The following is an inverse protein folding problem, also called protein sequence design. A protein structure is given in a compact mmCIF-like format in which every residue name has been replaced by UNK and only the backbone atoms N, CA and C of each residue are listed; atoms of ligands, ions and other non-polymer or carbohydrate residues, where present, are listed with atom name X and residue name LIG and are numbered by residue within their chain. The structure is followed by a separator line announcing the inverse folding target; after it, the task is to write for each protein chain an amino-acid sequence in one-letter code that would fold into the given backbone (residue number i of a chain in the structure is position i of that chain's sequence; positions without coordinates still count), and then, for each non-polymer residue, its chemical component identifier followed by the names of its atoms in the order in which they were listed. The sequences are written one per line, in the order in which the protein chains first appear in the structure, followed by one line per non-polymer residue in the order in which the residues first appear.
data_IF_284251122587
#
_entry.id   IF_284251122587
#
_cell.length_a   1.000
_cell.length_b   1.000
_cell.length_c   1.000
_cell.angle_alpha   90.00
_cell.angle_beta   90.00
_cell.angle_gamma   90.00
#
_symmetry.space_group_name_H-M   'P 1'
#
loop_
_entity.id
_entity.type
_entity.pdbx_description
1 polymer ?
#
# COMPACT_ATOMS: atom_id res chain seq x y z
N UNK A 1 45.86 27.71 -0.82
CA UNK A 1 44.93 28.91 -1.42
C UNK A 1 43.61 28.38 -1.14
N UNK A 2 43.07 29.44 -0.36
CA UNK A 2 41.79 29.56 0.07
C UNK A 2 40.50 29.70 -1.14
N UNK A 3 39.47 28.84 -0.92
CA UNK A 3 38.56 28.90 -2.13
C UNK A 3 36.89 28.48 -0.62
N UNK A 4 36.40 29.87 -1.06
CA UNK A 4 35.30 30.65 -0.36
C UNK A 4 34.12 29.12 -0.94
N UNK A 5 33.26 29.09 0.45
CA UNK A 5 31.92 28.72 0.48
C UNK A 5 31.19 29.41 0.31
N UNK A 6 29.94 29.59 -0.64
CA UNK A 6 29.00 30.78 -0.45
C UNK A 6 27.77 29.93 -0.05
N UNK A 7 26.95 30.00 0.51
CA UNK A 7 26.18 29.48 1.34
C UNK A 7 24.83 30.45 1.08
N UNK A 8 23.87 30.39 0.26
CA UNK A 8 22.53 31.07 0.36
C UNK A 8 21.31 30.13 0.66
N UNK A 9 21.15 31.01 1.79
CA UNK A 9 20.02 30.42 2.48
C UNK A 9 18.53 30.70 2.25
N UNK A 10 17.60 30.12 1.26
CA UNK A 10 16.53 30.70 0.70
C UNK A 10 15.10 30.24 2.14
N UNK A 11 14.70 30.85 2.50
CA UNK A 11 13.74 30.85 3.82
C UNK A 11 12.49 31.29 3.67
N UNK A 12 11.60 30.05 3.16
CA UNK A 12 10.24 30.68 2.55
C UNK A 12 9.58 30.09 4.31
N UNK A 13 8.69 30.93 4.65
CA UNK A 13 7.12 31.14 5.15
C UNK A 13 6.36 31.08 4.27
N UNK A 14 5.30 30.05 4.45
CA UNK A 14 4.35 30.35 4.14
C UNK A 14 3.25 30.13 5.03
N UNK A 15 2.45 31.34 5.40
CA UNK A 15 1.48 31.40 6.06
C UNK A 15 -0.05 30.69 6.46
N UNK A 16 -0.50 30.01 7.04
CA UNK A 16 -1.75 29.40 7.32
C UNK A 16 -3.00 29.83 7.61
N UNK A 17 -4.34 28.99 6.89
CA UNK A 17 -5.90 29.29 7.49
C UNK A 17 -6.60 30.48 6.44
N UNK A 18 -7.30 29.85 5.88
CA UNK A 18 -9.03 30.75 6.22
C UNK A 18 -9.73 29.48 5.80
N UNK A 19 -10.79 28.63 6.49
CA UNK A 19 -11.93 28.24 6.14
C UNK A 19 -12.95 29.15 6.28
N UNK A 20 -13.81 29.14 5.23
CA UNK A 20 -14.91 30.41 4.93
C UNK A 20 -16.39 29.40 5.11
N UNK A 21 -17.24 29.54 6.29
CA UNK A 21 -18.32 29.39 6.96
C UNK A 21 -19.32 28.76 5.31
N UNK A 22 -20.50 27.65 6.09
CA UNK A 22 -21.81 27.30 5.66
C UNK A 22 -22.38 28.07 5.87
N UNK A 23 -23.60 28.45 5.02
CA UNK A 23 -24.88 29.96 5.46
C UNK A 23 -26.35 28.80 5.62
N UNK A 24 -26.92 28.30 6.63
CA UNK A 24 -28.16 27.47 6.53
C UNK A 24 -28.61 29.22 6.64
N UNK A 25 -29.81 28.86 5.17
CA UNK A 25 -30.47 29.54 4.65
C UNK A 25 -32.32 28.72 5.64
N UNK A 26 -32.56 29.50 6.59
CA UNK A 26 -33.73 28.95 7.21
C UNK A 26 -34.77 30.06 6.70
N UNK A 27 -35.70 29.76 6.11
CA UNK A 27 -37.64 29.85 5.66
C UNK A 27 -38.30 30.05 6.36
N UNK A 28 -38.90 31.64 6.33
CA UNK A 28 -39.60 31.36 7.55
C UNK A 28 -41.17 30.95 7.22
N UNK A 29 -41.51 30.09 8.29
CA UNK A 29 -42.88 29.34 8.05
C UNK A 29 -44.06 30.18 8.84
N UNK A 30 -45.03 30.42 8.21
CA UNK A 30 -46.06 31.64 8.05
C UNK A 30 -46.95 30.83 9.31
N UNK A 31 -47.21 30.85 9.94
CA UNK A 31 -48.30 30.74 11.24
C UNK A 31 -49.61 30.82 10.32
N UNK A 32 -50.12 30.29 9.92
CA UNK A 32 -51.64 29.94 9.61
C UNK A 32 -52.64 29.42 10.84
N UNK A 33 -53.62 30.24 11.43
CA UNK A 33 -54.26 29.93 12.64
C UNK A 33 -55.98 29.57 12.11
N UNK A 34 -56.19 28.24 11.74
CA UNK A 34 -57.81 27.89 11.65
C UNK A 34 -57.67 26.64 11.89
N UNK A 35 -58.50 26.33 12.65
CA UNK A 35 -59.56 25.23 12.78
C UNK A 35 -59.41 23.71 13.28
N UNK A 36 -59.82 23.42 14.36
CA UNK A 36 -59.73 21.70 14.66
C UNK A 36 -61.12 20.87 13.73
N UNK A 37 -60.47 19.70 12.88
CA UNK A 37 -61.51 19.31 12.32
C UNK A 37 -61.91 17.54 12.68
N UNK A 38 -63.41 17.50 12.70
CA UNK A 38 -63.36 16.73 13.81
C UNK A 38 -63.14 14.94 13.62
N UNK A 39 -62.74 15.00 15.08
CA UNK A 39 -62.02 13.50 15.17
C UNK A 39 -62.83 12.12 14.58
N UNK A 40 -61.98 11.84 13.12
CA UNK A 40 -62.99 10.59 12.57
C UNK A 40 -61.53 9.60 13.08
N UNK A 41 -62.00 8.81 13.28
CA UNK A 41 -60.70 7.35 13.79
C UNK A 41 -60.89 6.54 13.08
N UNK A 42 -60.24 7.44 11.79
CA UNK A 42 -59.62 6.02 10.85
C UNK A 42 -58.48 5.47 11.50
N UNK A 43 -59.10 3.89 11.45
CA UNK A 43 -58.21 2.92 11.99
C UNK A 43 -56.50 3.21 10.48
N UNK A 44 -55.30 3.64 11.16
CA UNK A 44 -54.61 4.10 10.65
C UNK A 44 -53.75 2.18 10.08
N UNK A 45 -53.94 1.89 8.31
CA UNK A 45 -53.66 0.69 7.90
C UNK A 45 -52.20 0.54 8.25
N UNK A 46 -51.60 -0.48 8.86
CA UNK A 46 -50.32 -0.79 9.31
C UNK A 46 -49.50 -0.67 8.20
N UNK A 47 -48.54 -0.03 8.62
CA UNK A 47 -48.04 1.10 6.94
C UNK A 47 -47.25 -0.72 7.48
N UNK A 48 -46.96 -1.37 6.37
CA UNK A 48 -46.33 -2.49 5.55
C UNK A 48 -44.53 -1.83 5.33
N UNK A 49 -43.91 -1.53 6.24
CA UNK A 49 -43.10 -1.29 5.92
C UNK A 49 -42.05 -1.82 4.68
N UNK A 50 -41.70 -1.44 3.40
CA UNK A 50 -41.17 -1.86 2.20
C UNK A 50 -39.86 -2.72 2.94
N UNK A 51 -39.83 -3.96 2.69
CA UNK A 51 -38.44 -4.96 2.90
C UNK A 51 -37.94 -4.79 2.23
N UNK A 52 -36.48 -3.77 2.22
CA UNK A 52 -35.67 -2.92 1.56
C UNK A 52 -34.80 -4.15 1.05
N UNK A 53 -34.84 -4.93 0.53
CA UNK A 53 -33.97 -6.26 -0.07
C UNK A 53 -33.07 -5.74 0.75
N UNK A 54 -32.09 -6.57 2.06
CA UNK A 54 -31.31 -6.63 2.70
C UNK A 54 -29.81 -6.47 1.85
N UNK A 55 -28.99 -5.74 1.91
CA UNK A 55 -27.62 -6.57 0.81
C UNK A 55 -26.97 -7.37 0.94
N UNK A 56 -26.73 -8.06 -0.03
CA UNK A 56 -26.18 -9.35 -0.20
C UNK A 56 -24.84 -9.54 -0.98
N UNK A 57 -24.23 -7.93 -0.96
CA UNK A 57 -23.39 -8.45 -1.22
C UNK A 57 -22.12 -7.93 -0.32
N UNK A 58 -20.23 -8.21 -0.48
CA UNK A 58 -19.60 -7.65 0.34
C UNK A 58 -18.99 -6.25 0.27
N UNK A 59 -18.34 -5.71 1.09
CA UNK A 59 -17.53 -4.44 1.23
C UNK A 59 -15.84 -4.95 0.43
N UNK A 60 -15.38 -4.91 -0.26
CA UNK A 60 -13.92 -4.84 -0.45
C UNK A 60 -13.00 -3.82 0.24
N UNK A 61 -12.39 -3.57 1.16
CA UNK A 61 -10.92 -3.65 1.50
C UNK A 61 -9.65 -3.87 1.38
N UNK A 62 -8.30 -3.16 1.09
CA UNK A 62 -7.12 -3.67 0.75
C UNK A 62 -6.89 -4.57 2.17
N UNK A 63 -5.92 -5.24 2.04
CA UNK A 63 -5.38 -5.97 3.01
C UNK A 63 -4.31 -6.77 2.67
N UNK A 64 -4.20 -7.17 3.95
CA UNK A 64 -2.32 -7.68 3.81
C UNK A 64 -1.84 -9.26 5.01
N UNK A 65 -1.98 -10.52 4.28
CA UNK A 65 -2.15 -11.41 5.36
C UNK A 65 -0.15 -12.12 5.09
N UNK A 66 0.43 -11.96 6.09
CA UNK A 66 1.51 -12.32 6.79
C UNK A 66 1.30 -14.14 5.89
N UNK A 67 3.24 -14.42 5.22
CA UNK A 67 3.05 -15.69 4.85
C UNK A 67 4.50 -16.55 5.86
N UNK A 68 4.36 -16.90 7.03
CA UNK A 68 5.38 -17.49 7.73
C UNK A 68 6.12 -17.94 7.63
N UNK A 69 5.88 -19.26 6.36
CA UNK A 69 6.79 -20.25 5.80
C UNK A 69 7.40 -19.81 5.24
N UNK A 70 6.78 -19.01 3.91
CA UNK A 70 7.40 -18.84 2.82
C UNK A 70 8.45 -17.46 3.48
N UNK A 71 8.10 -16.43 4.25
CA UNK A 71 9.03 -15.97 5.03
C UNK A 71 10.27 -16.63 5.47
N UNK A 72 10.10 -17.37 6.28
CA UNK A 72 11.38 -18.59 6.90
C UNK A 72 12.28 -19.03 6.00
N UNK A 73 11.20 -19.40 4.75
CA UNK A 73 12.26 -19.67 3.66
C UNK A 73 13.20 -19.05 3.04
N UNK A 74 12.70 -17.74 2.43
CA UNK A 74 13.08 -16.62 2.23
C UNK A 74 14.17 -15.66 2.94
N UNK A 75 13.63 -15.55 4.25
CA UNK A 75 14.65 -15.15 5.08
C UNK A 75 16.05 -15.78 5.36
N UNK A 76 15.74 -16.78 4.95
CA UNK A 76 17.21 -17.65 5.08
C UNK A 76 17.89 -17.89 4.31
N UNK A 77 17.23 -17.49 2.81
CA UNK A 77 18.10 -17.79 1.67
C UNK A 77 18.82 -16.56 1.62
N UNK A 78 18.52 -15.56 1.68
CA UNK A 78 18.83 -14.56 1.86
C UNK A 78 20.06 -13.68 2.98
N UNK A 79 19.89 -14.56 4.26
CA UNK A 79 20.72 -14.32 5.00
C UNK A 79 22.21 -15.46 4.64
N UNK A 80 22.30 -15.86 3.79
CA UNK A 80 22.94 -16.83 3.21
C UNK A 80 23.98 -15.63 2.37
N UNK A 81 23.34 -14.95 2.05
CA UNK A 81 24.02 -13.80 1.24
C UNK A 81 24.31 -12.60 2.14
N UNK A 82 24.20 -12.29 2.43
CA UNK A 82 24.43 -11.31 3.83
C UNK A 82 23.94 -11.95 5.20
N UNK A 83 24.27 -12.39 6.33
CA UNK A 83 24.00 -12.20 7.49
C UNK A 83 23.01 -11.45 8.61
N UNK A 84 23.58 -10.13 8.06
CA UNK A 84 22.59 -8.94 8.86
C UNK A 84 21.39 -8.48 7.86
N UNK A 85 21.22 -9.00 6.29
CA UNK A 85 19.92 -8.80 5.98
C UNK A 85 18.82 -9.73 6.05
N UNK A 86 17.48 -9.20 5.77
CA UNK A 86 16.18 -9.79 6.21
C UNK A 86 15.36 -9.69 5.17
N UNK A 87 14.37 -10.62 5.03
CA UNK A 87 13.20 -11.23 4.28
C UNK A 87 12.15 -11.02 4.76
N UNK A 88 10.93 -10.42 4.00
CA UNK A 88 9.60 -11.14 4.61
C UNK A 88 8.90 -11.63 3.05
N UNK A 89 7.72 -12.03 3.28
CA UNK A 89 6.46 -12.18 2.24
C UNK A 89 5.41 -12.27 2.82
N UNK A 90 4.29 -11.62 1.74
CA UNK A 90 3.15 -11.26 2.14
C UNK A 90 1.82 -11.22 0.66
N UNK A 91 0.86 -11.76 1.01
CA UNK A 91 -0.18 -12.40 0.34
C UNK A 91 -0.73 -10.39 0.48
N UNK A 92 -0.90 -10.19 -0.76
CA UNK A 92 -1.58 -8.76 -1.10
C UNK A 92 -3.06 -9.08 -1.78
N UNK A 93 -4.06 -8.38 -1.25
CA UNK A 93 -5.32 -8.90 -1.60
C UNK A 93 -6.50 -7.80 -1.11
N UNK A 94 -7.97 -8.21 -1.42
CA UNK A 94 -8.90 -7.35 -0.34
C UNK A 94 -9.64 -8.56 0.70
N UNK A 95 -9.69 -8.00 1.45
CA UNK A 95 -11.16 -8.30 2.20
C UNK A 95 -12.48 -7.68 1.98
N UNK A 96 -12.99 -9.34 1.43
CA UNK A 96 -14.68 -8.87 1.12
C UNK A 96 -15.20 -9.21 2.51
N UNK A 97 -15.96 -8.00 2.86
CA UNK A 97 -16.55 -8.19 4.44
C UNK A 97 -17.99 -8.19 4.49
N UNK A 98 -18.52 -8.74 5.02
CA UNK A 98 -20.06 -9.14 5.26
C UNK A 98 -20.72 -8.32 5.91
N UNK A 99 -22.34 -8.10 6.07
CA UNK A 99 -22.68 -7.41 6.72
C UNK A 99 -23.41 -8.04 7.95
N UNK A 100 -23.08 -9.17 8.14
CA UNK A 100 -22.44 -9.49 10.03
C UNK A 100 -21.11 -9.36 10.48
N UNK A 101 -20.15 -8.28 9.38
CA UNK A 101 -19.08 -8.09 10.21
C UNK A 101 -18.06 -9.14 9.44
N UNK A 102 -18.23 -10.47 9.41
CA UNK A 102 -17.14 -11.42 9.18
C UNK A 102 -16.19 -10.83 7.88
N UNK A 103 -15.37 -11.77 7.53
CA UNK A 103 -14.44 -11.20 6.34
C UNK A 103 -13.71 -12.36 5.63
N UNK A 104 -13.86 -12.35 4.29
CA UNK A 104 -12.91 -13.25 3.32
C UNK A 104 -11.91 -12.50 2.80
N UNK A 105 -10.26 -13.21 2.76
CA UNK A 105 -9.90 -12.83 2.57
C UNK A 105 -9.04 -13.12 1.11
N UNK A 106 -9.56 -12.55 -0.63
CA UNK A 106 -8.58 -12.94 -1.82
C UNK A 106 -7.26 -12.46 -2.21
N UNK A 107 -6.81 -13.02 -2.03
CA UNK A 107 -5.08 -13.50 -2.49
C UNK A 107 -4.71 -12.78 -4.08
N UNK A 108 -4.61 -11.40 -4.34
CA UNK A 108 -4.38 -10.76 -5.14
C UNK A 108 -2.61 -11.15 -6.29
N UNK A 109 -1.95 -10.72 -4.94
CA UNK A 109 -0.32 -11.49 -5.86
C UNK A 109 0.54 -11.69 -4.22
N UNK A 110 1.39 -12.11 -4.14
CA UNK A 110 2.68 -12.17 -3.20
C UNK A 110 3.47 -10.94 -2.98
N UNK A 111 4.14 -10.50 -2.68
CA UNK A 111 4.95 -9.30 -2.63
C UNK A 111 5.88 -9.81 -1.37
N UNK A 112 7.21 -9.19 -1.61
CA UNK A 112 8.07 -9.03 -1.03
C UNK A 112 8.99 -8.35 -0.20
N UNK A 113 9.53 -8.38 0.95
CA UNK A 113 10.04 -7.12 1.42
C UNK A 113 11.40 -7.80 1.77
N UNK A 114 12.66 -7.10 1.25
CA UNK A 114 13.96 -7.11 1.74
C UNK A 114 15.00 -6.12 2.21
N UNK A 115 15.32 -6.06 3.14
CA UNK A 115 16.25 -5.02 4.01
C UNK A 115 17.80 -5.80 3.87
N UNK A 116 18.18 -4.77 3.68
CA UNK A 116 20.04 -4.76 3.53
C UNK A 116 20.47 -3.23 4.14
N UNK A 117 21.08 -3.55 5.65
CA UNK A 117 22.06 -2.41 6.12
C UNK A 117 23.00 -2.33 5.37
N UNK A 118 22.96 -1.24 4.82
CA UNK A 118 24.14 -0.48 4.37
C UNK A 118 24.83 0.72 5.17
N UNK A 119 26.40 0.79 5.28
CA UNK A 119 27.23 1.96 5.52
C UNK A 119 27.19 3.04 4.59
N UNK A 120 27.54 2.94 3.34
CA UNK A 120 27.50 3.81 2.42
C UNK A 120 25.96 3.39 1.51
N UNK A 121 25.25 4.96 1.17
CA UNK A 121 23.85 4.51 -0.20
C UNK A 121 24.54 5.05 -1.64
N UNK A 122 25.61 5.60 -1.48
CA UNK A 122 26.24 5.74 -2.77
C UNK A 122 26.88 4.94 -3.72
N UNK A 123 26.93 3.33 -3.20
CA UNK A 123 27.17 1.98 -3.55
C UNK A 123 26.64 1.33 -4.72
N UNK A 124 25.89 1.80 -5.68
CA UNK A 124 24.80 1.49 -6.44
C UNK A 124 25.32 -0.10 -7.61
N UNK A 125 26.39 0.05 -7.96
CA UNK A 125 26.98 -1.66 -8.48
C UNK A 125 26.63 -2.33 -7.16
N UNK A 126 26.98 -2.69 -5.92
CA UNK A 126 26.76 -3.25 -5.01
C UNK A 126 25.37 -3.27 -4.55
N UNK A 127 24.77 -2.65 -4.93
CA UNK A 127 23.42 -2.94 -4.68
C UNK A 127 22.49 -3.94 -5.81
N UNK A 128 23.10 -3.18 -7.17
CA UNK A 128 22.10 -3.94 -8.21
C UNK A 128 22.64 -5.08 -8.30
N UNK A 129 24.30 -5.39 -7.93
CA UNK A 129 24.45 -6.87 -7.86
C UNK A 129 23.84 -8.10 -6.50
N UNK A 130 23.36 -7.20 -5.52
CA UNK A 130 22.78 -8.09 -4.47
C UNK A 130 21.62 -8.07 -5.07
N UNK A 131 20.53 -6.98 -5.48
CA UNK A 131 19.33 -7.00 -6.43
C UNK A 131 18.88 -8.58 -7.34
N UNK A 132 20.32 -8.52 -8.25
CA UNK A 132 20.24 -9.85 -9.15
C UNK A 132 20.19 -10.92 -8.22
N UNK A 133 21.38 -11.22 -7.35
CA UNK A 133 21.53 -12.44 -6.66
C UNK A 133 20.02 -12.38 -5.52
N UNK A 134 19.23 -11.93 -5.34
CA UNK A 134 17.64 -11.76 -4.50
C UNK A 134 17.17 -12.01 -5.49
N UNK A 135 16.92 -11.33 -6.27
CA UNK A 135 15.64 -11.75 -7.79
C UNK A 135 16.18 -13.26 -8.29
N UNK A 136 17.48 -13.41 -7.87
CA UNK A 136 17.55 -14.87 -8.55
C UNK A 136 16.75 -16.19 -7.81
N UNK A 137 17.21 -15.93 -6.16
CA UNK A 137 15.91 -16.34 -5.06
C UNK A 137 15.12 -16.53 -5.29
N UNK A 138 14.09 -15.29 -5.54
CA UNK A 138 12.35 -14.67 -5.71
C UNK A 138 11.97 -15.85 -6.79
N UNK A 139 12.61 -15.31 -8.41
CA UNK A 139 12.16 -16.25 -9.83
C UNK A 139 12.54 -17.87 -9.15
N UNK A 140 12.93 -18.16 -8.39
CA UNK A 140 13.12 -19.80 -7.91
C UNK A 140 12.00 -20.39 -7.05
N UNK A 141 11.16 -19.43 -6.40
CA UNK A 141 10.38 -19.66 -5.91
C UNK A 141 8.94 -20.46 -6.85
N UNK A 142 8.45 -21.71 -5.88
CA UNK A 142 7.48 -22.41 -7.03
C UNK A 142 6.74 -21.44 -7.00
N UNK A 143 5.58 -21.68 -8.42
CA UNK A 143 4.37 -20.74 -8.76
C UNK A 143 3.24 -21.17 -7.68
N UNK A 144 3.20 -22.08 -7.38
CA UNK A 144 2.25 -22.90 -6.47
C UNK A 144 2.27 -22.48 -5.15
N UNK A 145 3.26 -21.95 -4.89
CA UNK A 145 3.79 -21.37 -2.94
C UNK A 145 3.52 -19.75 -3.31
N UNK A 146 3.34 -19.31 -4.55
CA UNK A 146 2.82 -17.69 -4.45
C UNK A 146 1.33 -17.49 -4.35
N UNK A 147 0.75 -16.69 -3.56
CA UNK A 147 -1.03 -15.91 -3.35
C UNK A 147 -1.10 -15.31 -4.59
N UNK A 148 -2.24 -15.96 -5.03
CA UNK A 148 -3.19 -14.80 -6.11
C UNK A 148 -2.46 -14.59 -7.96
N UNK A 149 -3.16 -14.21 -8.41
CA UNK A 149 -3.11 -14.69 -10.18
C UNK A 149 -1.60 -14.02 -10.38
N UNK A 150 -1.19 -12.95 -9.75
CA UNK A 150 0.31 -12.10 -10.28
C UNK A 150 1.08 -12.51 -9.41
N UNK A 151 1.82 -11.92 -10.22
CA UNK A 151 3.84 -12.50 -9.55
C UNK A 151 3.63 -11.07 -8.14
N UNK A 152 3.22 -10.11 -8.53
CA UNK A 152 3.96 -9.12 -7.10
C UNK A 152 4.82 -8.42 -7.77
N UNK A 153 5.86 -8.13 -6.72
CA UNK A 153 6.99 -7.32 -6.82
C UNK A 153 7.60 -7.52 -5.47
N UNK A 154 9.13 -7.38 -5.53
CA UNK A 154 10.37 -7.32 -4.03
C UNK A 154 10.76 -5.83 -3.99
N UNK A 155 10.59 -5.43 -3.05
CA UNK A 155 10.70 -3.68 -2.27
C UNK A 155 11.75 -4.02 -1.68
N UNK A 156 13.29 -3.82 -2.27
CA UNK A 156 14.62 -3.54 -1.60
C UNK A 156 14.64 -2.12 -1.25
N UNK A 157 14.91 -2.48 0.45
CA UNK A 157 15.60 -1.22 1.03
C UNK A 157 17.01 -1.32 1.50
N UNK A 158 17.52 -0.35 1.18
CA UNK A 158 19.11 -0.10 1.68
C UNK A 158 18.76 0.72 2.28
N UNK A 159 19.65 0.47 3.60
CA UNK A 159 18.93 1.32 4.73
C UNK A 159 20.62 1.38 5.48
N UNK A 160 20.80 2.92 5.70
CA UNK A 160 22.24 3.20 6.67
C UNK A 160 21.47 3.19 8.24
N UNK A 161 20.20 4.33 8.02
CA UNK A 161 19.51 4.19 9.30
C UNK A 161 18.14 4.73 9.13
N UNK A 162 17.28 4.65 10.42
CA UNK A 162 16.16 4.75 9.84
C UNK A 162 15.54 6.05 9.31
N UNK A 163 16.12 7.14 8.90
CA UNK A 163 16.07 8.15 8.35
C UNK A 163 16.72 8.28 6.85
N UNK A 164 17.86 7.24 7.12
CA UNK A 164 18.53 7.58 5.69
C UNK A 164 18.59 6.19 4.90
N UNK A 165 17.69 6.04 3.64
CA UNK A 165 17.25 5.01 2.82
C UNK A 165 17.25 5.03 1.13
N UNK A 166 17.05 3.96 0.79
CA UNK A 166 16.72 3.70 -0.76
C UNK A 166 15.77 2.56 -0.45
N UNK A 167 14.75 2.68 -0.97
CA UNK A 167 13.82 2.06 -1.76
C UNK A 167 13.57 1.80 -3.07
N UNK A 168 13.64 0.48 -3.34
CA UNK A 168 13.68 0.09 -4.95
C UNK A 168 12.16 -0.66 -4.99
N UNK A 169 11.42 -0.66 -5.65
CA UNK A 169 10.03 -1.47 -5.92
C UNK A 169 10.60 -2.26 -7.03
N UNK A 170 10.34 -3.50 -7.29
CA UNK A 170 10.59 -4.82 -8.34
C UNK A 170 9.89 -5.31 -9.02
N UNK A 171 8.79 -4.79 -10.15
CA UNK A 171 7.77 -5.79 -10.19
C UNK A 171 8.53 -6.72 -10.52
N UNK A 172 8.30 -8.14 -10.37
CA UNK A 172 8.97 -9.48 -10.70
C UNK A 172 8.65 -9.73 -12.14
N UNK A 173 7.35 -9.04 -12.92
CA UNK A 173 7.21 -9.69 -14.18
C UNK A 173 7.84 -8.64 -15.18
N UNK A 174 8.43 -7.28 -15.11
CA UNK A 174 8.98 -6.75 -15.00
C UNK A 174 10.82 -7.27 -15.44
N UNK A 175 10.73 -7.39 -14.06
CA UNK A 175 12.23 -8.48 -14.16
C UNK A 175 12.16 -9.43 -15.05
N UNK A 176 11.34 -10.38 -14.98
CA UNK A 176 11.48 -11.59 -15.97
C UNK A 176 11.71 -11.16 -17.32
N UNK A 177 11.08 -10.10 -17.60
CA UNK A 177 10.93 -9.46 -19.14
C UNK A 177 11.61 -8.94 -19.58
N UNK A 178 13.00 -8.26 -19.11
CA UNK A 178 13.21 -6.81 -19.38
C UNK A 178 14.59 -6.69 -18.63
N UNK A 179 14.76 -7.18 -17.33
CA UNK A 179 16.39 -7.04 -16.51
C UNK A 179 16.74 -7.98 -15.80
N UNK A 180 16.56 -9.31 -16.19
CA UNK A 180 16.99 -11.02 -15.60
C UNK A 180 18.64 -11.03 -15.95
N UNK A 181 18.96 -10.01 -17.12
CA UNK A 181 20.11 -10.56 -17.54
C UNK A 181 20.78 -8.83 -17.01
N UNK A 182 20.51 -8.02 -16.42
CA UNK A 182 21.27 -7.19 -15.91
C UNK A 182 21.73 -7.26 -14.92
N UNK A 183 22.47 -6.48 -14.18
CA UNK A 183 23.26 -6.79 -13.12
C UNK A 183 23.81 -5.45 -12.64
N UNK A 184 24.59 -5.07 -11.61
CA UNK A 184 25.49 -4.06 -10.79
C UNK A 184 24.68 -2.75 -11.13
N UNK A 185 25.41 -1.56 -11.67
CA UNK A 185 25.04 -0.44 -11.76
C UNK A 185 23.57 -0.25 -12.76
N UNK A 186 23.79 -1.18 -13.34
CA UNK A 186 22.67 -0.88 -14.78
C UNK A 186 21.41 -1.52 -14.26
N UNK A 187 20.94 -2.86 -13.28
CA UNK A 187 19.91 -2.96 -13.10
C UNK A 187 19.30 -2.32 -11.72
N UNK A 188 20.46 -1.76 -10.82
CA UNK A 188 19.63 -0.58 -9.98
C UNK A 188 19.19 0.70 -10.38
N UNK A 189 20.11 1.57 -11.61
CA UNK A 189 19.56 2.46 -12.29
C UNK A 189 18.26 2.17 -13.28
N UNK A 190 18.50 0.98 -13.76
CA UNK A 190 16.79 0.29 -14.51
C UNK A 190 15.42 0.54 -13.58
N UNK A 191 15.68 0.34 -12.47
CA UNK A 191 14.53 0.55 -11.30
C UNK A 191 14.30 1.64 -10.66
N UNK A 192 15.47 2.35 -10.44
CA UNK A 192 15.63 3.60 -9.35
C UNK A 192 14.62 4.48 -10.11
N UNK A 193 14.75 4.44 -11.69
CA UNK A 193 14.54 5.81 -12.89
C UNK A 193 12.69 5.50 -13.18
N UNK A 194 12.12 4.47 -13.19
CA UNK A 194 10.79 3.61 -13.23
C UNK A 194 9.88 4.62 -12.34
N UNK A 195 8.79 5.20 -12.69
CA UNK A 195 7.93 6.22 -12.21
C UNK A 195 7.06 5.34 -11.20
#
# INVERSE_FOLDING_TARGET
MKHKRNLLIGLTLTAAATFVALQNVSAPTQEETASPPPITITAEPEQVEPETPAWQGCAYNWAYQALPELTEKLDAAVKELDSRASAQATAFGEDCIQADGSATFGAMQTDFTVRLPADDLTTEEAFGNWMAQVMEIVVQIPREELQGPNYGFVEFWFEKNTAEFHILRIPIQQYLNEAQGKTGEELFKYFQTAP
#
